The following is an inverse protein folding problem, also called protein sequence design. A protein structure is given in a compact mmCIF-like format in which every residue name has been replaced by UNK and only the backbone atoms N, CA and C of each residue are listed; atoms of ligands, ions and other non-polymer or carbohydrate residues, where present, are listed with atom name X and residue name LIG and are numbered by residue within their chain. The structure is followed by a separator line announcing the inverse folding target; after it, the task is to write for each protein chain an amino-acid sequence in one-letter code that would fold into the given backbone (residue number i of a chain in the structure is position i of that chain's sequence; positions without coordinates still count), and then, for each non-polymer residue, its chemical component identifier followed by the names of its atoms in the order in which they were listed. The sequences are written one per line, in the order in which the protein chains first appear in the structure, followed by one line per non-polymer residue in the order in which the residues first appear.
data_IF_050262576748
#
_entry.id   IF_050262576748
#
_cell.length_a   1.000
_cell.length_b   1.000
_cell.length_c   1.000
_cell.angle_alpha   90.00
_cell.angle_beta   90.00
_cell.angle_gamma   90.00
#
_symmetry.space_group_name_H-M   'P 1'
#
loop_
_entity.id
_entity.type
_entity.pdbx_description
1 polymer ?
#
# COMPACT_ATOMS: atom_id res chain seq x y z
N UNK A 1 70.86 -30.89 22.66
CA UNK A 1 71.78 -31.69 23.36
C UNK A 1 70.95 -31.74 24.55
N UNK A 2 70.77 -32.87 25.17
CA UNK A 2 70.56 -33.37 27.06
C UNK A 2 69.72 -32.26 27.80
N UNK A 3 69.14 -32.71 28.64
CA UNK A 3 68.64 -33.91 29.43
C UNK A 3 67.34 -33.75 29.94
N UNK A 4 67.10 -34.09 30.35
CA UNK A 4 65.68 -34.83 31.57
C UNK A 4 66.42 -35.77 32.49
N UNK A 5 65.99 -35.68 34.12
CA UNK A 5 64.80 -35.41 34.69
C UNK A 5 65.07 -34.48 35.67
N UNK A 6 64.04 -33.89 36.67
CA UNK A 6 63.70 -34.65 37.86
C UNK A 6 62.38 -33.88 38.31
N UNK A 7 61.79 -34.98 39.65
CA UNK A 7 60.80 -34.44 40.66
C UNK A 7 61.02 -34.51 42.20
N UNK A 8 60.18 -33.20 42.81
CA UNK A 8 59.84 -33.77 44.12
C UNK A 8 58.80 -32.59 44.52
N UNK A 9 57.61 -33.01 44.94
CA UNK A 9 57.10 -32.31 46.16
C UNK A 9 56.80 -30.93 46.39
N UNK A 10 55.96 -30.55 47.11
CA UNK A 10 55.75 -29.28 47.88
C UNK A 10 54.29 -28.74 48.61
N UNK A 11 53.55 -29.20 49.29
CA UNK A 11 52.79 -28.22 49.88
C UNK A 11 51.17 -27.57 49.32
N UNK A 12 50.54 -27.90 50.06
CA UNK A 12 48.99 -27.72 49.19
C UNK A 12 48.56 -25.94 50.12
N UNK A 13 47.88 -24.84 49.90
CA UNK A 13 47.69 -24.09 50.45
C UNK A 13 46.36 -23.72 50.32
N UNK A 14 45.05 -23.64 51.52
CA UNK A 14 43.55 -23.89 51.14
C UNK A 14 43.51 -22.23 51.37
N UNK A 15 43.18 -20.91 50.41
CA UNK A 15 42.71 -19.94 50.30
C UNK A 15 40.87 -19.75 50.50
N UNK A 16 40.38 -19.78 51.56
CA UNK A 16 38.75 -19.75 51.88
C UNK A 16 38.58 -18.21 51.19
N UNK A 17 37.57 -18.36 50.29
CA UNK A 17 36.88 -17.18 49.88
C UNK A 17 35.19 -17.28 50.52
N UNK A 18 34.96 -15.81 50.67
CA UNK A 18 33.75 -15.44 51.41
C UNK A 18 33.08 -14.98 50.21
N UNK A 19 32.10 -15.81 49.90
CA UNK A 19 31.17 -15.09 49.42
C UNK A 19 30.58 -13.57 49.25
N UNK A 20 30.65 -12.82 48.30
CA UNK A 20 30.04 -11.60 48.30
C UNK A 20 28.29 -11.54 48.43
N UNK A 21 27.27 -11.14 49.18
CA UNK A 21 26.06 -11.21 48.32
C UNK A 21 25.76 -9.90 48.09
N UNK A 22 25.93 -9.64 46.75
CA UNK A 22 24.93 -8.81 45.82
C UNK A 22 23.67 -9.00 46.16
N UNK A 23 22.77 -7.72 46.18
CA UNK A 23 21.57 -7.64 46.30
C UNK A 23 20.88 -7.95 44.97
N UNK A 24 20.45 -8.76 44.51
CA UNK A 24 19.30 -8.86 43.83
C UNK A 24 18.43 -7.78 43.56
N UNK A 25 18.23 -6.52 42.79
CA UNK A 25 17.22 -5.64 42.33
C UNK A 25 15.80 -7.04 41.55
N UNK A 26 15.02 -7.21 42.37
CA UNK A 26 13.85 -7.65 40.85
C UNK A 26 13.10 -6.50 40.54
N UNK A 27 13.54 -6.17 39.76
CA UNK A 27 12.63 -5.75 38.50
C UNK A 27 11.66 -6.42 38.49
N UNK A 28 10.16 -6.01 39.23
CA UNK A 28 9.06 -6.62 38.13
C UNK A 28 8.82 -6.52 37.13
N UNK A 29 8.03 -7.75 36.67
CA UNK A 29 7.88 -7.97 35.17
C UNK A 29 6.51 -7.30 35.01
N UNK A 30 6.72 -6.13 33.81
CA UNK A 30 5.48 -5.59 33.87
C UNK A 30 4.53 -6.68 33.21
N UNK A 31 3.40 -6.39 34.06
CA UNK A 31 2.12 -7.37 33.49
C UNK A 31 2.10 -7.44 32.01
N UNK A 32 1.65 -8.51 31.48
CA UNK A 32 1.60 -8.46 29.72
C UNK A 32 0.08 -8.44 29.49
N UNK A 33 -0.70 -7.04 30.02
CA UNK A 33 -1.63 -7.05 29.10
C UNK A 33 -1.63 -6.66 27.51
N UNK A 34 -2.71 -6.89 27.48
CA UNK A 34 -3.31 -7.10 26.14
C UNK A 34 -4.78 -6.77 25.78
N UNK A 35 -5.27 -5.40 25.08
CA UNK A 35 -6.34 -5.05 24.25
C UNK A 35 -6.24 -5.12 23.23
N UNK A 36 -7.68 -6.28 23.07
CA UNK A 36 -8.19 -6.32 21.64
C UNK A 36 -9.66 -6.01 21.51
N UNK A 37 -9.67 -5.73 20.26
CA UNK A 37 -11.17 -5.19 19.83
C UNK A 37 -11.28 -5.62 18.08
N UNK A 38 -12.27 -6.45 18.28
CA UNK A 38 -12.63 -7.07 16.96
C UNK A 38 -14.69 -6.81 16.47
N UNK A 39 -15.36 -7.04 15.64
CA UNK A 39 -16.47 -7.12 15.82
C UNK A 39 -17.54 -8.29 15.90
N UNK A 40 -18.52 -8.37 15.93
CA UNK A 40 -19.33 -9.47 16.21
C UNK A 40 -19.49 -10.39 14.60
N UNK A 41 -18.95 -10.04 13.66
CA UNK A 41 -18.50 -10.82 12.31
C UNK A 41 -16.81 -10.46 12.55
N UNK A 42 -16.56 -11.58 11.59
CA UNK A 42 -15.43 -11.67 11.23
C UNK A 42 -15.10 -10.83 10.47
N UNK A 43 -15.65 -10.39 9.06
CA UNK A 43 -15.73 -9.81 7.94
C UNK A 43 -15.98 -8.13 8.39
N UNK A 44 -16.74 -7.68 9.43
CA UNK A 44 -16.99 -6.28 10.00
C UNK A 44 -18.01 -5.88 8.63
N UNK A 45 -18.88 -6.42 7.74
CA UNK A 45 -19.80 -5.82 6.86
C UNK A 45 -20.55 -6.00 7.79
N UNK A 46 -21.65 -5.00 7.21
CA UNK A 46 -23.06 -4.98 7.68
C UNK A 46 -23.78 -3.89 7.04
N UNK A 47 -25.58 -3.99 6.71
CA UNK A 47 -25.84 -3.28 6.29
C UNK A 47 -26.39 -1.84 6.61
N UNK A 48 -26.58 -1.03 5.49
CA UNK A 48 -27.05 0.87 6.28
C UNK A 48 -28.28 0.31 7.10
N UNK A 49 -28.34 0.93 8.82
CA UNK A 49 -28.86 0.76 9.46
C UNK A 49 -28.91 -0.71 10.46
N UNK A 50 -28.42 -1.39 9.85
CA UNK A 50 -28.15 -2.80 10.74
C UNK A 50 -26.78 -2.46 12.18
N UNK A 51 -27.59 -3.35 13.21
CA UNK A 51 -26.01 -3.21 14.08
C UNK A 51 -25.18 -3.80 13.84
N UNK A 52 -23.68 -3.27 14.41
CA UNK A 52 -22.48 -3.98 14.96
C UNK A 52 -22.06 -3.39 16.02
N UNK A 53 -21.53 -4.39 16.56
CA UNK A 53 -21.29 -4.48 17.67
C UNK A 53 -19.65 -5.00 18.34
N UNK A 54 -18.70 -3.78 18.49
CA UNK A 54 -17.58 -4.08 18.87
C UNK A 54 -17.27 -4.89 20.26
N UNK A 55 -16.87 -6.12 20.03
CA UNK A 55 -16.17 -6.88 21.31
C UNK A 55 -15.00 -6.45 21.65
N UNK A 56 -14.56 -6.08 22.78
CA UNK A 56 -13.46 -5.98 23.32
C UNK A 56 -13.06 -7.02 24.52
N UNK A 57 -11.96 -7.03 24.68
CA UNK A 57 -11.24 -7.79 25.67
C UNK A 57 -9.89 -7.21 26.51
N UNK A 58 -10.05 -7.13 27.45
CA UNK A 58 -8.56 -6.77 28.21
C UNK A 58 -8.07 -8.46 29.12
N UNK A 59 -7.04 -8.72 28.45
CA UNK A 59 -6.15 -10.15 28.26
C UNK A 59 -4.60 -9.75 29.61
N UNK A 60 -4.80 -10.59 30.25
CA UNK A 60 -3.27 -10.26 31.23
C UNK A 60 -3.14 -10.48 32.66
N UNK A 61 -2.35 -10.34 33.47
CA UNK A 61 -2.03 -10.79 34.67
C UNK A 61 -3.06 -9.67 35.59
N UNK A 62 -3.15 -8.30 34.83
CA UNK A 62 -3.84 -6.94 35.51
C UNK A 62 -4.99 -6.58 34.44
N UNK A 63 -5.75 -7.13 34.78
CA UNK A 63 -7.39 -6.62 33.76
C UNK A 63 -8.25 -5.55 34.50
N UNK A 64 -7.47 -5.03 36.08
CA UNK A 64 -8.50 -4.07 36.90
C UNK A 64 -7.80 -2.54 36.16
N UNK A 65 -8.58 -1.75 35.78
CA UNK A 65 -8.31 -0.33 35.05
C UNK A 65 -9.96 0.39 34.71
N UNK A 66 -9.45 1.60 33.64
CA UNK A 66 -10.30 1.91 32.82
C UNK A 66 -10.09 1.65 31.91
N UNK A 67 -11.75 1.66 30.57
CA UNK A 67 -11.82 1.43 29.55
C UNK A 67 -12.02 2.62 29.50
N UNK A 68 -11.99 3.48 28.57
CA UNK A 68 -12.11 4.64 27.64
C UNK A 68 -12.76 4.46 26.07
N UNK A 69 -13.84 4.35 25.72
CA UNK A 69 -13.78 4.28 24.08
C UNK A 69 -14.99 5.84 23.57
N UNK A 70 -14.42 5.45 22.31
CA UNK A 70 -15.26 6.64 21.58
C UNK A 70 -15.15 5.95 19.90
N UNK A 71 -16.50 5.91 19.60
CA UNK A 71 -16.70 5.96 17.57
C UNK A 71 -16.70 6.89 16.79
N UNK A 72 -15.75 6.50 15.96
CA UNK A 72 -15.91 8.22 14.91
C UNK A 72 -16.16 7.54 13.55
N UNK A 73 -16.84 9.19 12.96
CA UNK A 73 -16.47 8.66 11.18
C UNK A 73 -15.52 9.75 11.32
N UNK A 74 -14.15 9.09 11.21
CA UNK A 74 -12.65 9.45 10.85
C UNK A 74 -13.00 9.93 9.47
N UNK A 75 -13.79 10.04 8.24
CA UNK A 75 -14.06 10.10 6.79
C UNK A 75 -14.68 11.09 6.65
N UNK A 76 -15.45 11.99 7.96
CA UNK A 76 -15.98 13.19 8.00
C UNK A 76 -15.17 13.83 7.89
N UNK A 77 -15.22 15.18 7.23
CA UNK A 77 -14.39 16.57 7.51
C UNK A 77 -15.70 17.53 8.81
N UNK A 78 -15.27 17.13 10.23
CA UNK A 78 -15.30 17.55 10.82
C UNK A 78 -15.21 17.01 12.95
N UNK A 79 -15.93 17.15 14.06
CA UNK A 79 -16.25 16.84 14.62
C UNK A 79 -17.05 15.92 15.00
N UNK A 80 -17.67 14.75 15.32
CA UNK A 80 -18.88 13.82 15.07
C UNK A 80 -19.32 14.11 16.12
N UNK A 81 -20.46 14.92 15.98
CA UNK A 81 -21.44 15.29 17.32
C UNK A 81 -22.42 14.14 16.62
N UNK A 82 -22.91 13.28 17.86
CA UNK A 82 -23.61 12.30 18.26
C UNK A 82 -23.31 10.91 18.36
N UNK A 83 -21.80 10.68 18.12
CA UNK A 83 -21.12 9.17 17.80
C UNK A 83 -21.20 8.94 19.42
N UNK A 84 -21.44 7.71 19.63
CA UNK A 84 -20.93 7.01 21.11
C UNK A 84 -19.70 7.21 21.66
N UNK A 85 -19.52 7.68 22.62
CA UNK A 85 -17.85 7.70 23.67
C UNK A 85 -18.28 8.11 24.58
N UNK A 86 -17.24 7.35 25.66
CA UNK A 86 -17.22 7.74 27.56
C UNK A 86 -16.90 6.47 27.48
N UNK A 87 -16.81 5.97 29.00
CA UNK A 87 -16.24 4.72 29.96
C UNK A 87 -16.94 3.99 29.65
N UNK A 88 -16.30 2.45 29.28
CA UNK A 88 -17.06 0.84 29.28
C UNK A 88 -17.16 0.40 30.62
N UNK A 89 -18.03 -0.37 31.11
CA UNK A 89 -18.07 -0.98 32.14
C UNK A 89 -17.37 -2.21 31.93
N UNK A 90 -16.07 -3.03 32.38
CA UNK A 90 -15.49 -4.06 31.80
C UNK A 90 -16.17 -5.03 32.49
N UNK A 91 -16.62 -6.50 32.55
CA UNK A 91 -16.99 -7.48 33.01
C UNK A 91 -16.53 -8.89 32.60
N UNK A 92 -15.56 -9.18 33.33
CA UNK A 92 -14.71 -10.41 33.14
C UNK A 92 -13.27 -10.42 32.13
N UNK A 93 -13.17 -8.70 32.17
CA UNK A 93 -12.02 -8.57 30.93
C UNK A 93 -12.69 -7.82 29.72
N UNK A 94 -14.29 -7.92 29.81
CA UNK A 94 -14.59 -8.02 28.59
C UNK A 94 -15.85 -6.59 28.42
N UNK A 95 -15.84 -5.83 26.99
CA UNK A 95 -17.02 -4.99 27.18
C UNK A 95 -17.82 -4.90 25.51
N UNK A 96 -18.70 -4.65 25.56
CA UNK A 96 -19.24 -4.78 24.16
C UNK A 96 -19.98 -2.96 23.75
N UNK A 97 -19.12 -2.47 22.28
CA UNK A 97 -20.13 -1.27 22.01
C UNK A 97 -20.83 -1.53 20.67
N UNK A 98 -22.05 -1.54 20.75
CA UNK A 98 -22.98 -1.13 19.81
C UNK A 98 -23.25 0.30 19.16
N UNK A 99 -23.06 -0.25 17.80
CA UNK A 99 -23.68 1.45 16.53
C UNK A 99 -24.27 0.88 15.22
N UNK A 100 -24.92 1.82 14.55
CA UNK A 100 -25.64 1.42 13.61
C UNK A 100 -25.07 2.82 12.13
N UNK A 101 -24.82 2.06 11.57
CA UNK A 101 -23.94 3.22 10.32
C UNK A 101 -25.45 3.57 9.71
N UNK A 102 -25.57 4.80 9.38
CA UNK A 102 -26.91 5.52 8.99
C UNK A 102 -26.77 5.89 7.41
N UNK A 103 -25.67 5.19 6.71
CA UNK A 103 -25.30 6.06 5.48
C UNK A 103 -24.19 5.12 4.88
N UNK A 104 -23.96 4.26 3.44
CA UNK A 104 -22.75 3.80 3.01
C UNK A 104 -21.36 4.42 3.48
N UNK A 105 -20.61 3.57 4.12
CA UNK A 105 -19.88 4.38 4.74
C UNK A 105 -18.66 3.30 5.66
N UNK A 106 -18.05 3.72 6.69
CA UNK A 106 -17.17 3.04 7.70
C UNK A 106 -17.30 3.75 9.07
N UNK A 107 -17.38 3.23 10.02
CA UNK A 107 -17.44 3.90 11.61
C UNK A 107 -16.39 3.16 12.20
N UNK A 108 -15.38 3.89 13.02
CA UNK A 108 -14.31 3.31 13.58
C UNK A 108 -14.65 3.08 15.05
N UNK A 109 -14.13 2.14 15.66
CA UNK A 109 -14.46 1.92 17.66
C UNK A 109 -12.91 2.20 17.88
N UNK A 110 -12.49 3.41 18.64
CA UNK A 110 -11.12 3.28 19.19
C UNK A 110 -11.44 3.23 20.86
N UNK A 111 -10.32 2.31 21.71
CA UNK A 111 -10.28 2.38 22.99
C UNK A 111 -9.09 2.30 23.36
N UNK A 112 -9.18 2.87 24.46
CA UNK A 112 -8.04 2.74 25.53
C UNK A 112 -7.87 2.05 26.38
N UNK A 113 -7.35 1.67 27.36
CA UNK A 113 -7.31 0.70 28.27
C UNK A 113 -6.25 1.16 29.13
N UNK A 114 -6.44 1.83 30.89
CA UNK A 114 -5.84 1.74 31.32
C UNK A 114 -5.47 1.34 32.78
N UNK A 115 -4.46 0.32 32.93
CA UNK A 115 -4.93 -0.36 33.92
C UNK A 115 -4.21 0.15 34.84
N UNK A 116 -4.49 -0.18 36.55
CA UNK A 116 -4.21 0.41 37.53
C UNK A 116 -2.59 1.10 37.77
N UNK A 117 -1.91 -0.04 37.32
CA UNK A 117 -0.60 0.68 37.57
C UNK A 117 0.47 0.04 36.30
N UNK A 118 -0.38 0.92 35.28
CA UNK A 118 0.18 0.87 33.93
C UNK A 118 0.28 1.55 33.03
N UNK A 119 0.84 1.74 31.63
CA UNK A 119 0.44 2.80 30.69
C UNK A 119 -0.56 2.61 29.96
N UNK A 120 -1.44 3.57 29.67
CA UNK A 120 -2.57 3.21 28.87
C UNK A 120 -2.39 2.53 27.16
N UNK A 121 -2.78 1.29 26.77
CA UNK A 121 -2.99 0.40 25.94
C UNK A 121 -4.02 0.78 24.79
N UNK A 122 -3.68 1.26 23.59
CA UNK A 122 -4.88 1.62 22.76
C UNK A 122 -5.03 0.03 21.45
N UNK A 123 -6.10 0.31 21.27
CA UNK A 123 -6.61 -0.69 20.42
C UNK A 123 -7.91 0.22 19.12
N UNK A 124 -7.91 -0.33 18.05
CA UNK A 124 -9.18 -0.01 17.64
C UNK A 124 -9.30 -0.97 15.89
N UNK A 125 -10.60 -0.82 15.67
CA UNK A 125 -11.38 -1.67 14.86
C UNK A 125 -12.38 -0.64 14.19
N UNK A 126 -12.62 -1.05 12.47
CA UNK A 126 -13.42 -0.29 12.09
C UNK A 126 -14.92 -1.15 11.48
N UNK A 127 -15.72 -0.95 11.60
CA UNK A 127 -16.63 -1.78 10.86
C UNK A 127 -17.39 -1.01 9.53
N UNK A 128 -17.74 -1.33 8.50
CA UNK A 128 -18.38 -0.77 7.02
C UNK A 128 -19.95 -1.27 7.17
N UNK A 129 -20.53 -0.47 6.96
CA UNK A 129 -21.71 -0.27 6.53
C UNK A 129 -22.17 0.13 4.91
N UNK A 130 -23.04 -1.10 4.10
CA UNK A 130 -22.74 -1.46 2.53
C UNK A 130 -21.56 -0.77 2.22
N UNK A 131 -20.86 -0.95 1.94
CA UNK A 131 -18.93 -0.45 1.48
C UNK A 131 -19.47 -0.64 0.04
N UNK A 132 -20.27 -1.19 -0.95
CA UNK A 132 -20.01 -1.45 -2.10
C UNK A 132 -21.77 -0.50 -2.65
N UNK A 133 -22.05 0.38 -1.96
CA UNK A 133 -23.03 1.39 -2.38
C UNK A 133 -22.20 2.57 -2.25
N UNK A 134 -20.70 2.62 -1.79
CA UNK A 134 -19.85 4.19 -1.93
C UNK A 134 -19.90 4.75 -3.45
N UNK A 135 -20.57 5.59 -3.82
CA UNK A 135 -20.44 6.07 -4.93
C UNK A 135 -19.33 7.41 -5.71
N UNK A 136 -18.95 7.43 -6.46
CA UNK A 136 -17.81 8.62 -6.80
C UNK A 136 -18.32 10.09 -5.82
N UNK A 137 -17.58 10.24 -6.13
CA UNK A 137 -17.67 12.03 -5.18
C UNK A 137 -18.30 13.04 -6.32
N UNK A 138 -17.89 12.64 -7.48
CA UNK A 138 -18.58 13.24 -8.46
C UNK A 138 -18.16 12.40 -9.71
N UNK A 139 -18.99 12.95 -10.87
CA UNK A 139 -18.78 12.40 -12.36
C UNK A 139 -17.38 12.40 -12.63
N UNK A 140 -17.40 11.62 -13.65
CA UNK A 140 -16.04 11.87 -14.39
C UNK A 140 -16.02 13.17 -15.50
N UNK A 141 -15.12 13.69 -15.76
CA UNK A 141 -15.11 14.75 -16.56
C UNK A 141 -15.48 14.25 -18.20
N UNK A 142 -16.60 15.11 -18.78
CA UNK A 142 -17.00 14.53 -20.05
C UNK A 142 -15.79 14.34 -21.03
N UNK A 143 -14.75 15.37 -21.13
CA UNK A 143 -13.66 15.17 -21.85
C UNK A 143 -12.20 14.09 -21.36
N UNK A 144 -12.95 13.59 -20.22
CA UNK A 144 -11.70 12.67 -19.96
C UNK A 144 -10.87 11.37 -20.76
N UNK A 145 -11.59 11.01 -21.61
CA UNK A 145 -10.92 10.12 -22.60
C UNK A 145 -10.25 10.78 -23.97
N UNK A 146 -11.16 11.82 -24.51
CA UNK A 146 -10.46 12.49 -25.25
C UNK A 146 -8.78 13.12 -24.74
N UNK A 147 -9.15 13.62 -23.65
CA UNK A 147 -7.50 13.80 -22.94
C UNK A 147 -6.40 13.35 -23.17
N UNK A 148 -7.15 12.06 -22.06
CA UNK A 148 -6.12 11.07 -22.04
C UNK A 148 -5.99 10.06 -23.33
N UNK A 149 -6.42 9.80 -24.40
CA UNK A 149 -6.11 9.42 -26.12
C UNK A 149 -5.50 10.66 -26.28
N UNK A 150 -5.08 11.81 -25.90
CA UNK A 150 -4.61 12.90 -26.71
C UNK A 150 -3.15 13.26 -25.77
N UNK A 151 -3.25 12.37 -24.94
CA UNK A 151 -1.80 12.32 -24.30
C UNK A 151 -1.24 10.73 -24.44
N UNK A 152 -1.67 9.75 -25.02
CA UNK A 152 -1.48 8.20 -25.46
C UNK A 152 -0.99 8.92 -26.92
N UNK A 153 -1.43 9.32 -27.27
CA UNK A 153 -0.99 10.00 -29.20
C UNK A 153 0.50 10.70 -28.88
N UNK A 154 0.58 11.85 -28.15
CA UNK A 154 1.88 12.52 -27.94
C UNK A 154 2.70 11.65 -27.35
N UNK A 155 2.36 10.80 -26.58
CA UNK A 155 3.51 9.42 -26.11
C UNK A 155 4.15 8.46 -27.23
N UNK A 156 3.10 8.71 -28.43
CA UNK A 156 3.73 7.12 -29.38
C UNK A 156 4.35 8.36 -30.48
N UNK A 157 4.00 9.68 -30.29
CA UNK A 157 5.38 10.51 -30.59
C UNK A 157 6.49 10.46 -30.49
N UNK A 158 6.72 10.08 -29.18
CA UNK A 158 8.35 9.72 -28.47
C UNK A 158 8.89 8.27 -28.77
N UNK A 159 9.75 8.30 -29.76
CA UNK A 159 10.37 6.91 -30.09
C UNK A 159 10.37 5.71 -28.73
N UNK A 160 10.48 4.60 -28.58
CA UNK A 160 10.78 3.57 -27.65
C UNK A 160 12.12 3.40 -27.95
N UNK A 161 12.90 4.62 -27.42
CA UNK A 161 14.16 3.72 -27.48
C UNK A 161 14.63 3.74 -25.72
N UNK A 162 15.12 2.55 -25.54
CA UNK A 162 15.24 1.90 -24.38
C UNK A 162 16.82 1.89 -24.31
N UNK A 163 17.85 2.69 -23.19
CA UNK A 163 18.90 2.17 -22.87
C UNK A 163 18.73 0.77 -21.78
N UNK A 164 19.52 -0.22 -22.04
CA UNK A 164 19.56 -1.33 -20.88
C UNK A 164 21.37 -1.70 -20.65
N UNK A 165 21.50 -1.13 -19.28
CA UNK A 165 22.88 -1.66 -18.31
C UNK A 165 22.15 -2.52 -18.03
N UNK A 166 23.16 -4.20 -18.41
CA UNK A 166 23.44 -5.30 -17.31
C UNK A 166 23.48 -4.92 -16.00
N UNK A 167 23.06 -5.49 -15.26
CA UNK A 167 22.91 -5.82 -13.60
C UNK A 167 23.22 -7.16 -13.17
N UNK A 168 24.53 -7.41 -12.86
CA UNK A 168 24.98 -8.60 -12.03
C UNK A 168 24.00 -9.35 -11.25
N UNK A 169 23.26 -10.25 -11.25
CA UNK A 169 22.72 -10.85 -9.77
C UNK A 169 23.19 -12.65 -10.02
N UNK A 170 23.05 -12.64 -8.89
CA UNK A 170 23.50 -14.15 -8.32
C UNK A 170 23.05 -15.70 -9.23
N UNK A 171 21.61 -15.40 -9.96
CA UNK A 171 21.03 -16.17 -10.17
C UNK A 171 21.39 -16.06 -12.17
N UNK A 172 22.00 -17.20 -12.41
CA UNK A 172 22.35 -17.01 -14.05
C UNK A 172 21.08 -17.46 -15.40
N UNK A 173 20.13 -18.01 -14.44
CA UNK A 173 19.09 -18.24 -15.42
C UNK A 173 17.79 -16.93 -15.54
N UNK A 174 18.74 -15.78 -15.29
CA UNK A 174 17.69 -14.84 -14.90
C UNK A 174 18.52 -13.58 -15.17
N UNK A 175 18.18 -12.57 -16.65
CA UNK A 175 18.69 -11.59 -16.73
C UNK A 175 18.34 -10.14 -16.15
N UNK A 176 19.08 -9.60 -16.02
CA UNK A 176 18.60 -8.15 -14.80
C UNK A 176 19.18 -7.47 -15.83
N UNK A 177 18.50 -5.86 -15.57
CA UNK A 177 19.40 -4.36 -16.39
C UNK A 177 18.20 -3.42 -15.57
N UNK A 178 19.16 -2.23 -15.75
CA UNK A 178 18.93 -1.25 -15.03
C UNK A 178 18.67 -0.30 -16.74
N UNK A 179 17.08 -0.06 -17.00
CA UNK A 179 16.50 0.17 -18.25
C UNK A 179 16.28 1.65 -17.59
N UNK A 180 16.48 2.83 -18.74
CA UNK A 180 16.00 4.08 -19.27
C UNK A 180 15.32 4.14 -20.38
N UNK A 181 14.35 4.39 -20.51
CA UNK A 181 13.51 4.46 -21.88
C UNK A 181 12.91 6.04 -21.56
N UNK A 182 12.79 6.19 -23.37
CA UNK A 182 12.45 7.99 -23.49
C UNK A 182 11.08 7.81 -23.10
N UNK A 183 10.52 8.90 -22.39
CA UNK A 183 8.90 8.81 -22.23
C UNK A 183 9.10 10.83 -22.32
N UNK A 184 7.46 11.05 -22.96
CA UNK A 184 6.85 12.01 -22.67
C UNK A 184 7.16 12.49 -21.52
N UNK A 185 7.09 14.21 -21.55
CA UNK A 185 7.43 15.07 -20.50
C UNK A 185 9.24 14.85 -19.76
N UNK A 186 10.03 14.56 -20.35
CA UNK A 186 11.26 15.00 -20.02
C UNK A 186 11.77 13.82 -19.19
N UNK A 187 11.32 13.18 -17.99
CA UNK A 187 11.46 12.34 -17.08
C UNK A 187 11.00 10.77 -17.90
N UNK A 188 12.25 9.90 -17.76
CA UNK A 188 12.35 8.89 -18.41
C UNK A 188 11.51 7.51 -17.33
N UNK A 189 11.20 6.69 -18.46
CA UNK A 189 11.03 5.48 -17.41
C UNK A 189 11.97 5.22 -17.12
N UNK A 190 12.49 5.14 -15.64
CA UNK A 190 13.91 4.45 -15.30
C UNK A 190 13.40 3.08 -14.24
N UNK A 191 13.69 2.28 -14.32
CA UNK A 191 13.67 1.08 -13.97
C UNK A 191 14.69 -0.42 -13.67
N UNK A 192 14.58 -1.59 -12.67
CA UNK A 192 15.11 -2.44 -13.08
C UNK A 192 13.89 -3.13 -13.38
N UNK A 193 14.37 -4.30 -14.79
CA UNK A 193 14.15 -5.00 -15.83
C UNK A 193 14.66 -6.33 -15.44
N UNK A 194 14.22 -7.15 -15.01
CA UNK A 194 14.52 -8.96 -14.99
C UNK A 194 13.57 -9.76 -16.29
N UNK A 195 14.22 -10.91 -16.88
CA UNK A 195 13.49 -11.62 -17.35
C UNK A 195 14.42 -12.99 -17.41
N UNK A 196 13.76 -14.77 -17.77
CA UNK A 196 14.20 -15.52 -17.57
C UNK A 196 15.21 -15.05 -19.05
N UNK A 197 16.49 -16.04 -18.74
CA UNK A 197 17.35 -15.65 -19.94
C UNK A 197 17.38 -16.55 -21.16
N UNK A 198 17.11 -17.47 -21.13
CA UNK A 198 16.58 -18.72 -22.25
C UNK A 198 15.00 -18.67 -22.37
N UNK A 199 14.35 -17.46 -22.25
CA UNK A 199 13.07 -17.53 -22.60
C UNK A 199 12.45 -17.62 -24.10
N UNK A 200 11.60 -18.79 -24.50
CA UNK A 200 11.22 -19.16 -25.80
C UNK A 200 10.32 -17.62 -26.60
N UNK A 201 10.45 -17.36 -27.33
CA UNK A 201 9.28 -16.13 -28.04
C UNK A 201 8.02 -16.49 -28.07
N UNK A 202 7.09 -15.65 -27.47
CA UNK A 202 5.86 -15.52 -26.70
C UNK A 202 5.40 -16.65 -25.33
N UNK A 203 6.85 -16.77 -24.80
CA UNK A 203 6.41 -17.66 -23.60
C UNK A 203 6.05 -17.24 -22.35
N UNK A 204 6.60 -15.66 -22.04
CA UNK A 204 6.42 -14.86 -20.94
C UNK A 204 5.00 -13.74 -20.54
N UNK A 205 4.60 -14.40 -19.46
CA UNK A 205 3.62 -12.90 -18.84
C UNK A 205 4.54 -11.76 -19.22
N UNK A 206 4.03 -10.10 -18.68
CA UNK A 206 4.70 -9.45 -18.01
C UNK A 206 3.55 -9.20 -16.86
N UNK A 207 4.68 -8.27 -16.03
CA UNK A 207 4.33 -8.01 -14.76
C UNK A 207 4.94 -6.69 -14.72
N UNK A 208 4.18 -5.45 -14.61
CA UNK A 208 4.71 -4.42 -13.84
C UNK A 208 4.66 -3.98 -12.11
N UNK A 209 5.58 -3.81 -11.51
CA UNK A 209 5.87 -3.41 -9.99
C UNK A 209 5.63 -1.70 -10.13
N UNK A 210 4.65 -1.25 -9.39
CA UNK A 210 4.63 0.64 -8.93
C UNK A 210 4.90 0.96 -7.59
N UNK A 211 4.94 1.72 -7.47
CA UNK A 211 5.53 2.03 -6.39
C UNK A 211 4.89 3.04 -5.43
N UNK A 212 4.53 2.70 -4.10
CA UNK A 212 3.95 3.38 -2.94
C UNK A 212 4.62 4.87 -2.66
N UNK A 213 4.34 6.14 -2.38
CA UNK A 213 4.74 7.46 -2.42
C UNK A 213 6.07 7.37 -1.76
N UNK A 214 7.04 8.63 -1.76
CA UNK A 214 8.50 8.78 -1.77
C UNK A 214 9.29 8.79 -2.50
N UNK A 215 10.56 9.18 -2.62
CA UNK A 215 11.81 9.22 -3.69
C UNK A 215 12.37 7.78 -3.02
N UNK A 216 13.04 7.23 -3.99
CA UNK A 216 13.95 5.83 -3.82
C UNK A 216 14.42 5.43 -5.08
N UNK A 217 14.77 4.37 -5.24
CA UNK A 217 15.20 3.79 -6.25
C UNK A 217 14.19 2.48 -6.63
N UNK A 218 14.46 2.36 -8.13
CA UNK A 218 13.65 0.83 -8.29
C UNK A 218 14.30 -0.21 -7.60
N UNK A 219 12.88 -0.96 -7.28
CA UNK A 219 13.68 -2.66 -6.87
C UNK A 219 13.65 -3.77 -7.58
N UNK A 220 15.10 -4.27 -7.81
CA UNK A 220 15.75 -4.75 -8.28
C UNK A 220 15.05 -6.40 -7.68
N UNK A 221 14.95 -6.45 -6.50
CA UNK A 221 14.17 -7.74 -5.51
C UNK A 221 12.45 -8.09 -6.18
N UNK A 222 11.83 -7.08 -6.58
CA UNK A 222 11.05 -6.65 -7.72
C UNK A 222 10.90 -7.64 -8.88
N UNK A 223 11.87 -6.92 -9.74
CA UNK A 223 12.20 -7.25 -10.82
C UNK A 223 12.75 -8.69 -11.18
N UNK A 224 13.43 -9.19 -10.10
CA UNK A 224 13.70 -10.89 -10.06
C UNK A 224 12.65 -11.92 -9.56
N UNK A 225 11.80 -10.94 -8.67
CA UNK A 225 10.21 -11.96 -7.63
C UNK A 225 9.63 -12.39 -9.35
N UNK A 226 9.47 -11.26 -10.12
CA UNK A 226 8.58 -11.90 -11.46
C UNK A 226 9.38 -12.94 -12.57
N UNK A 227 10.54 -12.56 -12.70
CA UNK A 227 12.06 -13.10 -13.40
C UNK A 227 11.70 -14.56 -13.52
N UNK A 228 11.73 -14.78 -11.98
CA UNK A 228 11.99 -16.06 -11.71
C UNK A 228 10.77 -16.70 -11.60
N UNK A 229 9.44 -16.31 -11.05
CA UNK A 229 7.90 -16.67 -12.08
C UNK A 229 8.08 -16.88 -13.01
N UNK A 230 8.75 -16.50 -13.98
CA UNK A 230 8.99 -16.63 -15.55
C UNK A 230 8.40 -15.77 -16.66
N UNK A 231 8.09 -14.56 -15.64
CA UNK A 231 7.70 -13.28 -16.62
C UNK A 231 8.26 -12.05 -16.79
N UNK A 232 8.14 -11.44 -17.77
CA UNK A 232 8.92 -10.37 -18.43
C UNK A 232 8.44 -9.59 -17.03
N UNK A 233 9.29 -8.77 -16.13
CA UNK A 233 9.38 -8.38 -14.82
C UNK A 233 9.97 -7.02 -14.76
N UNK A 234 9.55 -5.50 -14.71
CA UNK A 234 9.82 -4.19 -14.83
C UNK A 234 9.42 -3.77 -13.08
N UNK A 235 10.09 -3.46 -12.41
CA UNK A 235 9.83 -2.39 -11.49
C UNK A 235 10.17 -1.08 -12.11
N UNK A 236 9.63 -0.08 -11.68
CA UNK A 236 9.65 1.21 -11.82
C UNK A 236 9.88 2.27 -10.91
N UNK A 237 10.55 3.38 -11.22
CA UNK A 237 11.00 4.19 -10.11
C UNK A 237 9.87 5.55 -10.82
N UNK A 238 8.90 5.73 -9.65
CA UNK A 238 7.72 6.71 -9.66
C UNK A 238 8.00 8.22 -10.34
N UNK A 239 9.27 8.57 -10.33
CA UNK A 239 10.02 9.95 -10.68
C UNK A 239 10.71 10.12 -12.00
N UNK A 240 10.92 8.62 -12.53
CA UNK A 240 12.01 8.55 -13.70
C UNK A 240 13.62 9.06 -12.92
N UNK A 241 13.98 8.94 -11.82
CA UNK A 241 15.20 9.06 -10.90
C UNK A 241 16.25 7.91 -11.29
N UNK A 242 17.34 7.84 -11.71
CA UNK A 242 18.04 6.93 -11.87
C UNK A 242 18.18 5.73 -10.40
N UNK A 243 18.58 4.76 -10.88
CA UNK A 243 18.39 3.15 -9.86
C UNK A 243 19.54 3.39 -9.36
N UNK A 244 19.93 2.34 -8.27
CA UNK A 244 21.39 1.92 -7.60
C UNK A 244 22.12 3.07 -6.81
N UNK A 245 21.42 4.66 -6.50
CA UNK A 245 22.45 5.42 -6.21
C UNK A 245 22.62 5.56 -4.66
N UNK A 246 23.29 6.21 -3.62
CA UNK A 246 23.22 5.84 -2.32
C UNK A 246 21.75 6.68 -1.58
N UNK A 247 21.40 6.38 -0.31
CA UNK A 247 20.35 6.34 0.12
C UNK A 247 20.46 8.26 0.24
N UNK A 248 21.45 9.06 0.17
CA UNK A 248 21.89 10.66 0.38
C UNK A 248 21.32 10.96 -0.95
N UNK A 249 21.12 10.30 -1.93
CA UNK A 249 20.63 11.25 -3.40
C UNK A 249 19.67 11.22 -3.35
N UNK A 250 19.01 10.03 -3.10
CA UNK A 250 17.53 10.03 -3.02
C UNK A 250 16.33 11.18 -1.77
N UNK A 251 17.12 11.10 -0.76
CA UNK A 251 17.11 12.23 0.25
C UNK A 251 17.20 13.47 -0.37
N UNK A 252 18.33 13.60 -1.11
CA UNK A 252 18.43 15.06 -1.71
C UNK A 252 17.25 15.29 -2.75
N UNK A 253 17.13 14.61 -3.82
CA UNK A 253 15.92 14.65 -4.17
C UNK A 253 14.35 15.31 -3.51
N UNK A 254 14.29 14.14 -2.69
CA UNK A 254 13.01 14.59 -1.77
C UNK A 254 12.79 15.77 -0.99
N UNK A 255 14.40 16.38 -0.47
CA UNK A 255 14.80 17.85 0.02
C UNK A 255 14.39 18.74 -0.80
N UNK A 256 14.95 18.80 -1.80
CA UNK A 256 14.69 19.73 -3.19
C UNK A 256 14.03 19.39 -3.93
N UNK A 257 14.27 19.10 -5.48
CA UNK A 257 13.45 19.26 -6.63
C UNK A 257 12.04 18.09 -6.55
N UNK A 258 12.54 17.18 -5.57
CA UNK A 258 11.03 16.39 -5.59
C UNK A 258 10.02 16.96 -4.27
N UNK A 259 10.41 17.90 -3.62
CA UNK A 259 10.02 18.37 -2.43
C UNK A 259 8.17 18.64 -2.48
N UNK A 260 7.57 18.47 -2.09
CA UNK A 260 5.68 18.12 -2.27
C UNK A 260 5.29 17.81 -3.71
N UNK A 261 6.27 16.85 -4.47
CA UNK A 261 5.62 16.52 -5.63
C UNK A 261 4.42 16.61 -5.78
N UNK A 262 4.05 15.49 -5.17
CA UNK A 262 2.67 15.33 -5.16
C UNK A 262 1.57 16.44 -4.73
N UNK A 263 2.34 17.55 -5.06
CA UNK A 263 1.23 18.75 -5.27
C UNK A 263 1.27 19.78 -6.03
N UNK A 264 2.75 19.32 -7.17
CA UNK A 264 3.54 20.16 -8.43
C UNK A 264 2.47 20.38 -9.28
N UNK A 265 1.89 21.25 -9.70
CA UNK A 265 1.41 21.68 -11.31
C UNK A 265 -0.39 21.54 -11.09
N UNK A 266 -0.64 21.22 -9.73
CA UNK A 266 -2.06 20.74 -9.30
C UNK A 266 -3.21 21.58 -9.65
N UNK A 267 -3.18 22.71 -10.37
CA UNK A 267 -4.09 23.80 -10.72
C UNK A 267 -4.53 23.48 -12.10
N UNK A 268 -3.44 22.77 -12.87
CA UNK A 268 -4.09 22.39 -14.39
C UNK A 268 -3.80 20.72 -14.61
N UNK A 269 -4.42 19.95 -15.57
CA UNK A 269 -4.11 18.90 -15.84
C UNK A 269 -2.96 18.76 -16.54
N UNK A 270 -2.69 19.54 -17.29
CA UNK A 270 -1.91 19.37 -18.52
C UNK A 270 -0.09 19.42 -17.40
N UNK A 271 -0.21 20.06 -16.54
CA UNK A 271 1.05 20.13 -15.67
C UNK A 271 0.93 19.52 -14.11
N UNK A 272 -0.27 18.94 -13.84
CA UNK A 272 -0.23 18.17 -12.48
C UNK A 272 0.94 17.20 -12.89
N UNK A 273 1.51 16.89 -11.94
CA UNK A 273 2.53 15.92 -11.57
C UNK A 273 2.04 14.15 -11.89
N UNK A 274 1.17 14.04 -11.64
CA UNK A 274 0.45 13.04 -11.87
C UNK A 274 -0.01 11.95 -13.21
N UNK A 275 -0.05 13.14 -14.30
CA UNK A 275 0.04 13.03 -15.74
C UNK A 275 1.29 12.69 -15.92
N UNK A 276 2.34 12.68 -15.99
CA UNK A 276 3.78 12.47 -16.11
C UNK A 276 4.28 10.92 -15.89
N UNK A 277 3.74 10.53 -14.41
CA UNK A 277 3.59 9.80 -14.05
C UNK A 277 2.86 8.26 -14.79
N UNK A 278 1.49 8.61 -14.84
CA UNK A 278 0.84 8.03 -15.92
C UNK A 278 0.95 7.14 -17.71
N UNK A 279 2.12 8.78 -18.01
CA UNK A 279 2.69 8.44 -18.88
C UNK A 279 3.63 7.31 -19.13
N UNK A 280 4.38 7.25 -17.68
CA UNK A 280 5.55 6.23 -17.24
C UNK A 280 4.70 5.15 -17.39
N UNK A 281 3.67 4.89 -16.95
CA UNK A 281 3.38 3.44 -16.97
C UNK A 281 2.66 2.75 -18.32
N UNK A 282 2.21 4.27 -19.21
CA UNK A 282 2.05 3.41 -20.90
C UNK A 282 3.44 2.83 -21.08
N UNK A 283 4.33 3.67 -21.15
CA UNK A 283 5.24 3.36 -21.82
C UNK A 283 6.19 2.53 -20.86
N UNK A 284 6.24 2.29 -20.09
CA UNK A 284 6.71 0.49 -19.35
C UNK A 284 5.72 -0.75 -20.24
N UNK A 285 4.33 -0.12 -20.33
CA UNK A 285 3.83 -1.71 -20.61
C UNK A 285 4.20 -1.78 -22.11
N UNK A 286 4.63 -0.61 -23.00
CA UNK A 286 5.13 -0.42 -24.45
C UNK A 286 6.36 -1.32 -24.42
N UNK A 287 7.45 -0.93 -23.75
CA UNK A 287 8.74 -1.55 -23.60
C UNK A 287 8.08 -3.34 -23.25
N UNK A 288 7.90 -3.68 -22.41
CA UNK A 288 7.38 -4.62 -21.83
C UNK A 288 6.72 -5.26 -23.43
N UNK A 289 5.70 -4.76 -23.44
CA UNK A 289 4.81 -5.60 -24.31
C UNK A 289 5.60 -6.10 -25.80
N UNK A 290 6.70 -4.92 -26.40
CA UNK A 290 7.49 -4.94 -27.57
C UNK A 290 8.30 -5.85 -27.25
N UNK A 291 8.79 -6.75 -26.47
CA UNK A 291 10.00 -8.17 -25.86
C UNK A 291 9.25 -9.40 -26.76
N UNK A 292 10.21 -9.51 -27.80
CA UNK A 292 9.58 -11.11 -28.05
C UNK A 292 9.11 -12.44 -27.68
N UNK A 293 9.64 -12.34 -25.91
CA UNK A 293 9.44 -13.40 -25.35
C UNK A 293 7.93 -12.90 -24.56
N UNK A 294 7.52 -11.78 -24.73
CA UNK A 294 6.21 -11.61 -24.39
C UNK A 294 4.94 -12.28 -24.78
N UNK A 295 4.36 -12.84 -24.19
CA UNK A 295 3.06 -14.18 -24.62
C UNK A 295 1.95 -13.85 -25.36
N UNK A 296 1.80 -12.29 -25.66
CA UNK A 296 0.54 -11.58 -26.63
C UNK A 296 -0.32 -11.66 -26.02
N UNK A 297 -0.46 -11.74 -24.48
CA UNK A 297 -1.88 -11.82 -23.75
C UNK A 297 -2.00 -11.11 -23.08
N UNK A 298 -0.69 -11.37 -21.38
CA UNK A 298 -1.07 -10.83 -20.17
C UNK A 298 -0.21 -9.77 -20.02
N UNK A 299 -0.81 -8.97 -19.02
CA UNK A 299 0.11 -7.84 -18.59
C UNK A 299 -0.56 -8.05 -17.46
N UNK A 300 0.37 -7.97 -15.78
CA UNK A 300 0.00 -7.48 -14.50
C UNK A 300 -0.11 -6.16 -14.35
N UNK A 301 -0.33 -5.31 -13.12
CA UNK A 301 0.45 -4.34 -12.94
C UNK A 301 -0.07 -4.43 -11.29
N UNK A 302 0.83 -4.58 -10.09
CA UNK A 302 0.93 -4.68 -9.22
C UNK A 302 1.27 -3.01 -8.30
N UNK A 303 0.88 -2.72 -7.33
CA UNK A 303 1.43 -1.66 -6.26
C UNK A 303 0.18 -1.44 -5.11
N UNK A 304 0.97 -1.00 -4.35
CA UNK A 304 0.43 -0.56 -2.51
C UNK A 304 0.22 1.29 -2.65
N UNK A 305 -0.68 1.70 -1.77
CA UNK A 305 -0.70 2.85 -1.70
C UNK A 305 -0.80 4.29 -2.97
N UNK A 306 0.67 4.52 -3.08
CA UNK A 306 0.47 5.52 -4.51
C UNK A 306 0.82 4.26 -5.58
N UNK A 307 1.10 2.95 -5.69
CA UNK A 307 1.72 2.06 -6.43
C UNK A 307 -0.19 1.82 -6.68
N UNK A 308 -1.23 1.51 -5.61
CA UNK A 308 -2.78 0.75 -6.16
C UNK A 308 -3.46 2.18 -7.32
N UNK A 309 -2.79 2.93 -6.82
CA UNK A 309 -3.24 4.19 -7.17
C UNK A 309 -2.88 4.38 -8.98
N UNK A 310 -1.53 3.48 -9.00
CA UNK A 310 -1.11 3.42 -10.56
C UNK A 310 -1.07 2.12 -10.97
N UNK A 311 -1.65 1.40 -10.52
CA UNK A 311 -2.28 0.15 -10.55
C UNK A 311 -3.53 0.31 -11.21
N UNK A 312 -4.35 0.60 -10.82
CA UNK A 312 -5.77 1.59 -10.87
C UNK A 312 -5.68 2.39 -12.20
N UNK A 313 -4.88 3.29 -12.24
CA UNK A 313 -4.76 4.27 -13.65
C UNK A 313 -3.76 3.32 -14.83
N UNK A 314 -3.28 2.34 -14.76
CA UNK A 314 -2.75 1.64 -15.65
C UNK A 314 -4.05 0.85 -16.22
N UNK A 315 -4.75 -0.19 -15.44
CA UNK A 315 -6.00 -0.58 -15.88
C UNK A 315 -6.89 -0.03 -17.15
N UNK A 316 -7.08 1.07 -16.30
CA UNK A 316 -8.03 2.22 -17.04
C UNK A 316 -7.39 3.21 -18.36
N UNK A 317 -6.26 3.37 -18.59
CA UNK A 317 -5.50 3.26 -19.62
C UNK A 317 -5.15 2.69 -20.92
N UNK A 318 -5.13 1.66 -19.97
CA UNK A 318 -4.46 0.57 -21.34
C UNK A 318 -5.11 -1.06 -21.32
N UNK A 319 -5.52 -1.65 -22.41
CA UNK A 319 -6.17 -2.28 -22.48
C UNK A 319 -5.85 -3.95 -22.90
N UNK A 320 -4.26 -3.17 -22.82
CA UNK A 320 -3.06 -4.61 -22.96
C UNK A 320 -3.12 -5.09 -21.35
N UNK A 321 -3.52 -4.30 -19.95
CA UNK A 321 -3.46 -4.59 -18.51
C UNK A 321 -5.10 -5.92 -18.43
N UNK A 322 -4.41 -7.23 -18.23
CA UNK A 322 -5.59 -8.15 -18.01
C UNK A 322 -5.73 -8.28 -16.31
N UNK A 323 -4.61 -8.20 -15.31
CA UNK A 323 -4.91 -8.03 -14.47
C UNK A 323 -4.52 -6.63 -13.95
N UNK A 324 -5.00 -6.39 -12.40
CA UNK A 324 -4.36 -5.18 -11.80
C UNK A 324 -4.42 -5.76 -9.92
N UNK A 325 -3.31 -5.38 -9.47
CA UNK A 325 -3.39 -5.57 -7.73
C UNK A 325 -3.22 -4.34 -6.65
N UNK A 326 -4.58 -3.33 -6.76
CA UNK A 326 -3.91 -2.12 -5.81
C UNK A 326 -4.33 -2.62 -4.03
N UNK A 327 -3.20 -2.57 -3.78
CA UNK A 327 -3.44 -1.98 -2.43
C UNK A 327 -3.78 -0.95 -1.51
N UNK A 328 -5.02 -0.86 -0.64
CA UNK A 328 -5.10 0.20 0.16
C UNK A 328 -4.85 1.16 -1.26
N UNK A 329 -5.21 1.57 -1.96
CA UNK A 329 -5.12 2.85 -3.36
C UNK A 329 -5.22 3.82 -3.12
N UNK A 330 -4.00 4.49 -2.89
CA UNK A 330 -4.20 6.21 -2.95
C UNK A 330 -4.81 6.33 -4.26
N UNK A 331 -4.69 7.96 -4.52
CA UNK A 331 -5.00 9.04 -5.41
C UNK A 331 -6.49 8.72 -5.98
N UNK A 332 -7.34 8.18 -5.38
CA UNK A 332 -8.71 7.77 -5.58
C UNK A 332 -9.94 9.29 -4.72
N UNK A 333 -10.95 9.24 -5.31
CA UNK A 333 -11.81 10.25 -4.68
C UNK A 333 -11.50 11.75 -3.86
N UNK A 334 -10.69 12.27 -4.94
CA UNK A 334 -10.13 13.59 -4.37
C UNK A 334 -11.24 14.69 -4.83
N UNK A 335 -12.01 14.46 -5.16
CA UNK A 335 -13.46 15.10 -4.98
C UNK A 335 -14.18 15.32 -3.63
N UNK A 336 -13.53 13.84 -2.52
CA UNK A 336 -14.40 13.22 -1.85
C UNK A 336 -15.01 14.90 -0.64
N UNK A 337 -14.74 15.50 -0.63
CA UNK A 337 -15.14 16.68 0.27
C UNK A 337 -16.43 17.10 -0.63
N UNK A 338 -16.77 16.91 -1.77
CA UNK A 338 -17.91 17.36 -2.52
C UNK A 338 -19.17 16.04 -2.00
N UNK A 339 -18.98 15.53 -1.54
CA UNK A 339 -19.92 14.37 -1.02
C UNK A 339 -19.87 14.37 0.71
N UNK A 340 -19.72 15.48 1.02
CA UNK A 340 -19.18 15.25 2.56
C UNK A 340 -17.95 14.48 2.88
N UNK A 341 -16.95 13.65 2.11
CA UNK A 341 -16.00 12.79 2.56
C UNK A 341 -14.55 13.93 2.87
N UNK A 342 -13.46 12.86 3.28
CA UNK A 342 -12.28 13.21 3.25
C UNK A 342 -11.32 13.16 2.11
N UNK A 343 -11.09 13.80 1.63
CA UNK A 343 -10.42 13.87 -0.24
C UNK A 343 -9.48 12.19 0.36
N UNK A 344 -9.28 11.56 -0.81
CA UNK A 344 -7.74 10.57 -0.92
C UNK A 344 -6.95 11.12 -0.60
N UNK A 345 -5.82 10.49 -0.75
CA UNK A 345 -4.29 10.77 -0.84
C UNK A 345 -3.96 11.02 -1.80
N UNK A 346 -2.99 12.50 -2.27
CA UNK A 346 -2.29 13.28 -1.29
C UNK A 346 -3.02 14.24 -1.07
N UNK A 347 -4.51 14.37 -0.71
CA UNK A 347 -5.16 15.08 -0.28
C UNK A 347 -5.34 16.31 -1.64
N UNK A 348 -5.39 16.17 -2.68
CA UNK A 348 -4.81 16.94 -3.76
C UNK A 348 -5.66 18.57 -3.80
N UNK A 349 -6.80 18.66 -3.45
CA UNK A 349 -7.84 19.68 -3.31
C UNK A 349 -7.63 20.16 -1.92
N UNK A 350 -7.06 21.52 -1.69
CA UNK A 350 -7.41 22.09 -0.55
C UNK A 350 -8.82 23.05 -0.58
N UNK A 351 -9.13 23.29 0.41
CA UNK A 351 -10.56 24.45 0.65
C UNK A 351 -9.65 25.51 0.80
N UNK A 352 -10.57 26.42 0.28
CA UNK A 352 -10.30 27.90 -0.14
C UNK A 352 -10.19 29.05 1.54
N UNK A 353 -10.51 30.05 1.25
CA UNK A 353 -11.08 30.70 2.31
C UNK A 353 -12.59 31.28 2.76
N UNK A 354 -13.50 30.22 2.21
CA UNK A 354 -14.55 30.67 2.01
C UNK A 354 -15.47 28.73 2.57
N UNK A 355 -13.83 28.32 2.73
CA UNK A 355 -14.26 26.66 3.66
C UNK A 355 -14.17 25.84 2.16
N UNK A 356 -14.81 26.11 0.87
CA UNK A 356 -15.32 25.55 -0.46
C UNK A 356 -14.04 25.29 -0.80
N UNK A 357 -14.08 23.44 -1.63
CA UNK A 357 -12.93 23.29 -2.62
C UNK A 357 -12.48 24.15 -3.71
N UNK A 358 -11.62 24.05 -3.55
CA UNK A 358 -10.74 25.01 -4.67
C UNK A 358 -11.12 24.26 -6.16
N UNK A 359 -11.70 25.56 -6.95
CA UNK A 359 -12.23 25.24 -8.29
C UNK A 359 -11.12 24.64 -9.13
N UNK A 360 -9.94 24.93 -9.49
CA UNK A 360 -9.66 24.60 -10.73
C UNK A 360 -8.29 23.27 -9.92
N UNK A 361 -8.36 23.68 -8.92
CA UNK A 361 -7.21 22.07 -8.62
C UNK A 361 -8.59 21.16 -8.24
N UNK A 362 -9.81 21.22 -8.08
CA UNK A 362 -10.78 20.42 -8.19
C UNK A 362 -11.03 20.04 -9.48
N UNK A 363 -10.78 20.89 -9.97
CA UNK A 363 -11.13 20.44 -11.86
C UNK A 363 -9.84 19.68 -12.48
N UNK A 364 -8.64 19.93 -12.35
CA UNK A 364 -7.47 19.53 -12.14
C UNK A 364 -7.64 18.01 -11.46
N UNK A 365 -7.55 17.98 -10.67
CA UNK A 365 -7.58 16.59 -9.76
C UNK A 365 -8.63 15.42 -10.36
N UNK A 366 -9.50 16.21 -10.99
CA UNK A 366 -10.69 14.99 -11.50
C UNK A 366 -9.58 13.77 -12.51
N UNK A 367 -8.89 14.71 -13.31
CA UNK A 367 -8.32 14.10 -14.65
C UNK A 367 -6.88 13.13 -14.04
N UNK A 368 -6.55 12.96 -12.76
CA UNK A 368 -5.85 11.89 -12.19
C UNK A 368 -6.27 11.16 -11.18
N UNK A 369 -7.20 11.27 -10.92
CA UNK A 369 -8.01 11.02 -9.74
C UNK A 369 -8.30 8.96 -10.62
N UNK A 370 -7.59 8.13 -9.44
CA UNK A 370 -8.13 6.84 -9.78
C UNK A 370 -9.29 5.88 -9.75
N UNK A 371 -9.75 6.33 -9.09
CA UNK A 371 -11.57 5.96 -9.56
C UNK A 371 -11.89 5.95 -10.97
N UNK A 372 -11.19 7.41 -11.41
CA UNK A 372 -12.31 7.76 -12.61
C UNK A 372 -11.73 6.54 -13.92
N UNK A 373 -10.19 5.75 -13.86
CA UNK A 373 -9.94 4.82 -14.23
C UNK A 373 -10.17 3.87 -14.04
N UNK A 374 -10.83 3.49 -12.64
CA UNK A 374 -11.25 2.07 -12.32
C UNK A 374 -12.59 2.17 -13.32
N UNK A 375 -13.27 3.17 -13.61
CA UNK A 375 -14.29 3.18 -13.98
C UNK A 375 -14.11 2.81 -15.73
N UNK A 376 -12.98 2.62 -15.87
CA UNK A 376 -12.16 2.27 -17.61
C UNK A 376 -12.02 0.31 -17.43
N UNK A 377 -11.80 0.26 -15.95
CA UNK A 377 -10.88 -0.82 -15.97
C UNK A 377 -11.50 -2.23 -16.19
N UNK A 378 -10.96 -3.22 -17.29
CA UNK A 378 -11.65 -4.25 -17.91
C UNK A 378 -10.79 -5.37 -17.11
N UNK A 379 -10.00 -4.79 -16.46
CA UNK A 379 -8.58 -5.73 -15.80
C UNK A 379 -9.54 -6.85 -14.83
N UNK A 380 -9.26 -7.72 -14.84
CA UNK A 380 -9.09 -8.77 -13.09
C UNK A 380 -8.48 -8.16 -12.26
N UNK A 381 -9.67 -7.74 -10.67
CA UNK A 381 -8.85 -7.20 -9.53
C UNK A 381 -8.68 -8.10 -8.22
N UNK A 382 -7.40 -7.70 -7.85
CA UNK A 382 -6.90 -8.09 -6.60
C UNK A 382 -7.01 -6.98 -5.41
N UNK A 383 -7.88 -6.44 -5.22
CA UNK A 383 -8.07 -4.84 -4.13
C UNK A 383 -7.61 -5.78 -2.86
N UNK A 384 -6.78 -4.27 -2.05
CA UNK A 384 -7.09 -4.62 -0.41
C UNK A 384 -7.94 -3.47 0.52
N UNK A 385 -8.26 -3.38 1.36
CA UNK A 385 -8.98 -2.61 2.39
C UNK A 385 -8.71 -2.33 3.87
N UNK A 386 -8.14 -1.51 4.47
CA UNK A 386 -8.07 -0.91 5.60
C UNK A 386 -9.06 -0.28 6.37
N UNK A 387 -10.08 -0.76 6.85
CA UNK A 387 -10.76 -0.22 7.49
C UNK A 387 -10.81 0.83 8.52
N UNK A 388 -9.41 1.12 9.33
CA UNK A 388 -8.82 2.35 9.84
C UNK A 388 -7.80 2.73 9.63
N UNK A 389 -7.71 2.59 8.40
CA UNK A 389 -6.76 3.67 7.32
C UNK A 389 -7.22 4.81 7.28
N UNK A 390 -6.21 6.11 7.68
CA UNK A 390 -6.65 7.81 7.68
C UNK A 390 -5.68 8.21 6.47
N UNK A 391 -4.69 7.44 5.82
CA UNK A 391 -4.03 7.82 4.67
C UNK A 391 -4.69 7.60 3.62
N UNK A 392 -5.18 6.47 3.09
CA UNK A 392 -6.09 6.22 1.84
C UNK A 392 -7.37 5.87 2.71
N UNK A 393 -8.39 6.52 2.87
CA UNK A 393 -9.48 6.22 3.14
C UNK A 393 -10.34 5.08 2.77
N UNK A 394 -11.02 4.17 3.59
CA UNK A 394 -11.68 2.58 3.03
C UNK A 394 -12.64 3.35 2.21
N UNK A 395 -13.24 4.59 2.48
CA UNK A 395 -14.31 5.28 1.43
C UNK A 395 -13.99 5.71 -0.19
N UNK A 396 -12.56 5.94 -0.57
CA UNK A 396 -12.01 6.33 -1.15
C UNK A 396 -11.38 5.46 -1.92
N UNK A 397 -10.59 4.21 -1.55
CA UNK A 397 -11.02 2.66 -1.84
C UNK A 397 -12.25 2.02 -2.63
N UNK A 398 -13.03 2.13 -2.01
CA UNK A 398 -14.50 1.70 -2.39
C UNK A 398 -15.13 2.49 -3.22
N UNK A 399 -14.93 3.78 -3.26
CA UNK A 399 -15.33 4.55 -4.44
C UNK A 399 -14.88 4.16 -5.90
N UNK A 400 -13.21 3.55 -5.86
CA UNK A 400 -12.91 3.10 -6.89
C UNK A 400 -13.17 1.46 -7.50
N UNK A 401 -13.27 0.97 -6.58
CA UNK A 401 -13.63 -0.55 -6.68
C UNK A 401 -15.09 -0.76 -6.72
N UNK A 402 -15.89 -0.09 -6.81
CA UNK A 402 -17.45 -0.08 -6.92
C UNK A 402 -17.70 0.04 -8.38
N UNK A 403 -17.00 1.09 -9.07
CA UNK A 403 -17.06 1.33 -10.80
C UNK A 403 -15.58 0.49 -11.28
N UNK A 404 -14.99 -0.21 -10.79
CA UNK A 404 -14.47 -1.38 -11.78
C UNK A 404 -15.05 -2.11 -12.40
N UNK A 405 -14.78 -2.91 -13.99
CA UNK A 405 -15.93 -3.46 -14.65
C UNK A 405 -15.47 -4.79 -14.72
N UNK A 406 -14.39 -5.17 -14.72
CA UNK A 406 -13.36 -6.91 -14.72
C UNK A 406 -13.86 -7.63 -13.59
N UNK A 407 -14.03 -8.65 -13.53
CA UNK A 407 -13.84 -9.81 -12.45
C UNK A 407 -12.97 -9.27 -11.30
N UNK A 408 -13.70 -9.18 -10.26
CA UNK A 408 -12.86 -8.31 -9.01
C UNK A 408 -13.38 -8.82 -7.18
N UNK A 409 -12.29 -8.57 -6.89
CA UNK A 409 -12.20 -9.41 -5.32
C UNK A 409 -11.75 -8.05 -4.78
N UNK A 410 -11.80 -8.45 -3.18
CA UNK A 410 -11.38 -7.31 -1.99
C UNK A 410 -11.06 -7.98 -0.75
N UNK A 411 -9.33 -8.07 -0.26
CA UNK A 411 -9.34 -8.31 0.75
C UNK A 411 -9.93 -7.24 1.64
N UNK A 412 -10.27 -7.37 2.75
CA UNK A 412 -10.98 -6.78 3.83
C UNK A 412 -10.38 -6.99 4.96
N UNK A 413 -9.74 -5.79 5.92
CA UNK A 413 -8.68 -5.91 6.94
C UNK A 413 -9.65 -4.68 8.51
N UNK A 414 -10.33 -5.35 9.54
CA UNK A 414 -10.97 -4.55 9.85
C UNK A 414 -10.13 -3.71 11.16
N UNK A 415 -9.07 -4.39 11.42
CA UNK A 415 -8.06 -3.31 12.54
C UNK A 415 -6.72 -2.85 11.52
N UNK A 416 -6.45 -2.97 10.53
CA UNK A 416 -5.61 -2.67 9.67
C UNK A 416 -5.74 -0.61 9.03
N UNK A 417 -5.16 -0.08 9.27
CA UNK A 417 -4.42 1.02 9.51
C UNK A 417 -3.55 1.07 7.46
N UNK A 418 -2.93 1.75 7.64
CA UNK A 418 -2.13 2.09 6.35
C UNK A 418 -0.61 1.11 6.41
N UNK A 419 -1.11 -0.11 5.64
CA UNK A 419 0.07 -1.24 5.75
C UNK A 419 -0.21 -1.99 4.38
N UNK A 420 0.99 -2.76 4.44
CA UNK A 420 1.53 -3.87 3.44
C UNK A 420 1.33 -5.02 3.79
N UNK A 421 0.60 -5.71 4.64
CA UNK A 421 0.97 -6.90 5.31
C UNK A 421 1.64 -8.24 4.40
N UNK A 422 2.45 -8.73 5.15
CA UNK A 422 2.98 -10.00 4.15
C UNK A 422 1.83 -11.21 3.34
N UNK A 423 0.62 -11.04 4.21
CA UNK A 423 -0.42 -12.24 3.98
C UNK A 423 -1.28 -11.61 2.61
N UNK A 424 -1.47 -10.19 2.51
CA UNK A 424 -1.58 -9.50 1.51
C UNK A 424 -1.00 -9.92 0.08
N UNK A 425 0.17 -9.16 0.29
CA UNK A 425 1.11 -9.54 -0.69
C UNK A 425 1.45 -11.19 -1.04
N UNK A 426 1.22 -11.97 -0.32
CA UNK A 426 0.51 -13.49 -0.43
C UNK A 426 -0.08 -13.81 -1.28
N UNK A 427 -1.51 -13.18 -1.11
CA UNK A 427 -2.92 -13.52 -1.90
C UNK A 427 -2.61 -12.79 -3.32
N UNK A 428 -2.24 -11.48 -3.14
CA UNK A 428 -2.21 -10.65 -4.60
C UNK A 428 -0.85 -11.74 -5.64
N UNK A 429 0.32 -12.33 -5.00
CA UNK A 429 1.09 -13.24 -5.72
C UNK A 429 0.44 -14.16 -6.38
N UNK A 430 -0.27 -14.91 -5.55
CA UNK A 430 -1.01 -16.02 -5.90
C UNK A 430 -1.81 -15.91 -6.96
N UNK A 431 -3.03 -14.87 -6.73
CA UNK A 431 -3.81 -14.34 -7.52
C UNK A 431 -3.22 -14.23 -9.17
N UNK A 432 -2.11 -13.82 -9.17
CA UNK A 432 -1.04 -13.37 -10.50
C UNK A 432 -0.69 -14.37 -11.20
N UNK A 433 -0.52 -15.50 -10.33
CA UNK A 433 0.07 -16.68 -10.90
C UNK A 433 -0.69 -17.68 -11.44
N UNK A 434 -2.08 -17.79 -10.83
CA UNK A 434 -3.25 -18.66 -10.99
C UNK A 434 -3.88 -17.04 -12.38
N UNK A 435 -3.59 -16.59 -12.73
CA UNK A 435 -4.11 -15.13 -13.66
C UNK A 435 -2.90 -15.92 -14.98
N UNK A 436 -2.01 -16.02 -14.79
CA UNK A 436 -0.69 -16.13 -15.86
C UNK A 436 -0.67 -17.64 -15.90
N UNK A 437 -1.94 -18.73 -15.62
CA UNK A 437 -1.78 -19.59 -15.88
C UNK A 437 -0.41 -20.63 -15.03
N UNK A 438 0.45 -20.39 -13.92
CA UNK A 438 1.76 -20.49 -13.57
C UNK A 438 1.72 -20.73 -12.02
N UNK A 439 2.39 -22.45 -11.79
CA UNK A 439 2.68 -22.88 -10.25
C UNK A 439 3.44 -21.45 -9.76
N UNK A 440 3.12 -21.43 -8.34
CA UNK A 440 4.47 -20.98 -7.36
C UNK A 440 5.48 -21.78 -7.47
N UNK A 441 6.49 -21.39 -7.94
CA UNK A 441 7.82 -22.11 -7.41
C UNK A 441 8.18 -22.41 -6.54
N UNK A 442 8.40 -23.76 -6.26
CA UNK A 442 8.49 -24.55 -4.93
C UNK A 442 9.27 -24.42 -4.16
N UNK A 443 9.51 -23.95 -3.26
CA UNK A 443 10.32 -22.64 -2.19
C UNK A 443 11.46 -23.81 -2.14
N UNK A 444 12.45 -24.02 -2.33
CA UNK A 444 13.78 -24.86 -2.68
C UNK A 444 14.16 -24.82 -1.15
N UNK A 445 14.41 -25.51 -0.33
CA UNK A 445 14.77 -25.47 1.39
C UNK A 445 16.44 -25.92 1.53
#
# INVERSE_FOLDING_TARGET
MRLLPTCSFGSILFLLSLPAVFPQSQTAAAADVAVKIVTDRENAIYDVGEKATFQISVEGDDVDGTLDYRVDDYLVGGTDAGMPEGKAELSDGKAEVTISGQKPGFLRCQVTFTPADGKPIKAVAGAAFSPTEIELSMPVPDDFDSFWDEQKRLLAEVPLAAELTPVEFRDKTIECFDAQIQCLGGAPVSGYFGKPKDAEAKSCPAILWVHGAGVRSSSLSNAVKGATAGMLSMDINAHGLPNGKPASFYAEQSGGPLKNYRHAGRDNRETIYFRGMYLRLVRAIDFLTAQPEWDGKHVVVVGHSQGGGQSLAAGGLDNRVTMIAPGVPAICDHSGVVAGRVNGWPKLVPNGEDGKPEPKILTAARYVDAANFASRCNAEAIMSVGFVDSVCPPSSCYAAYNVLKGKKKVINEPLMAHAAPAHIQTAFFNQILEHVQRQPAETAR
#
